data_IF_060902938848
#
_entry.id   IF_060902938848
#
_cell.length_a   1.000
_cell.length_b   1.000
_cell.length_c   1.000
_cell.angle_alpha   90.00
_cell.angle_beta   90.00
_cell.angle_gamma   90.00
#
_symmetry.space_group_name_H-M   'P 1'
#
loop_
_entity.id
_entity.type
_entity.pdbx_description
1 polymer ?
#
# COMPACT_ATOMS: atom_id res chain seq x y z
N UNK A 1 7.69 -22.16 -26.08
CA UNK A 1 7.55 -21.58 -25.08
C UNK A 1 8.60 -20.05 -24.26
N UNK A 2 8.16 -18.98 -24.33
CA UNK A 2 8.97 -17.88 -23.72
C UNK A 2 9.18 -18.56 -22.82
N UNK A 3 10.24 -17.64 -22.13
CA UNK A 3 11.07 -18.79 -20.63
C UNK A 3 10.48 -17.88 -19.79
N UNK A 4 10.07 -18.35 -18.75
CA UNK A 4 9.36 -18.88 -17.54
C UNK A 4 10.27 -17.58 -16.35
N UNK A 5 9.67 -16.21 -16.49
CA UNK A 5 10.43 -15.48 -15.66
C UNK A 5 9.76 -15.31 -14.39
N UNK A 6 10.02 -15.20 -12.90
CA UNK A 6 9.14 -15.09 -12.13
C UNK A 6 9.37 -13.43 -11.44
N UNK A 7 10.68 -13.59 -11.48
CA UNK A 7 11.49 -11.88 -10.88
C UNK A 7 12.39 -11.26 -11.89
N UNK A 8 12.26 -9.76 -11.77
CA UNK A 8 12.82 -9.07 -12.58
C UNK A 8 13.53 -8.04 -11.32
N UNK A 9 14.96 -7.95 -11.05
CA UNK A 9 15.99 -6.91 -10.48
C UNK A 9 16.45 -5.93 -11.48
N UNK A 10 15.85 -4.62 -11.22
CA UNK A 10 16.35 -3.32 -11.57
C UNK A 10 17.64 -2.97 -11.15
N UNK A 11 18.84 -3.39 -11.96
CA UNK A 11 20.14 -2.67 -11.42
C UNK A 11 20.43 -1.40 -11.76
N UNK A 12 21.22 -0.80 -11.75
CA UNK A 12 21.61 0.78 -12.40
C UNK A 12 22.98 0.39 -12.60
N UNK A 13 24.13 0.39 -13.69
CA UNK A 13 24.77 0.42 -14.42
C UNK A 13 25.34 1.84 -14.65
N UNK A 14 24.42 2.92 -14.43
CA UNK A 14 25.21 3.86 -14.22
C UNK A 14 24.77 5.01 -13.24
N UNK A 15 25.43 5.91 -12.36
CA UNK A 15 25.25 6.85 -11.78
C UNK A 15 24.66 8.38 -12.84
N UNK A 16 23.43 8.88 -12.30
CA UNK A 16 22.81 9.58 -12.55
C UNK A 16 23.78 10.78 -13.06
N UNK A 17 23.41 11.61 -13.90
CA UNK A 17 23.52 13.09 -13.99
C UNK A 17 24.39 13.87 -13.25
N UNK A 18 25.82 13.52 -12.85
CA UNK A 18 27.15 13.95 -12.93
C UNK A 18 28.16 13.97 -13.47
N UNK A 19 28.76 14.63 -14.26
CA UNK A 19 29.67 15.21 -15.37
C UNK A 19 30.93 14.44 -13.89
N UNK A 20 31.23 13.12 -13.87
CA UNK A 20 32.57 12.04 -13.40
C UNK A 20 33.39 13.00 -13.88
N UNK A 21 34.69 13.21 -12.78
CA UNK A 21 35.71 12.72 -13.50
C UNK A 21 36.07 11.61 -14.51
N UNK A 22 37.12 11.49 -15.23
CA UNK A 22 37.31 10.27 -15.84
C UNK A 22 37.77 9.19 -14.80
N UNK A 23 38.25 9.60 -13.64
CA UNK A 23 39.00 8.71 -12.85
C UNK A 23 37.88 8.17 -11.97
N UNK A 24 36.70 9.22 -11.54
CA UNK A 24 35.39 8.52 -10.77
C UNK A 24 34.90 7.62 -11.62
N UNK A 25 34.56 7.82 -13.34
CA UNK A 25 33.77 6.84 -14.19
C UNK A 25 34.11 5.46 -13.80
N UNK A 26 35.88 5.91 -14.12
CA UNK A 26 36.51 3.92 -14.04
C UNK A 26 36.22 3.65 -12.46
N UNK A 27 36.19 3.93 -11.47
CA UNK A 27 36.24 3.78 -9.68
C UNK A 27 34.13 3.14 -10.18
N UNK A 28 33.66 4.14 -10.67
CA UNK A 28 32.25 3.76 -10.67
C UNK A 28 31.84 2.62 -11.37
N UNK A 29 32.36 2.31 -12.62
CA UNK A 29 32.27 0.95 -13.35
C UNK A 29 32.68 -0.44 -12.93
N UNK A 30 33.88 -0.04 -11.88
CA UNK A 30 35.07 -0.84 -11.38
C UNK A 30 33.66 -1.19 -10.15
N UNK A 31 32.65 -0.76 -9.56
CA UNK A 31 32.03 -1.03 -8.38
C UNK A 31 31.07 -1.88 -8.74
N UNK A 32 30.20 -1.13 -10.15
CA UNK A 32 28.84 -1.52 -10.47
C UNK A 32 29.22 -2.75 -11.26
N UNK A 33 30.36 -3.67 -12.10
CA UNK A 33 30.54 -4.60 -12.33
C UNK A 33 31.23 -5.45 -11.22
N UNK A 34 31.95 -5.37 -10.08
CA UNK A 34 31.74 -6.28 -8.52
C UNK A 34 30.53 -6.61 -8.38
N UNK A 35 29.90 -5.03 -8.40
CA UNK A 35 28.42 -5.49 -7.32
C UNK A 35 27.63 -6.44 -8.31
N UNK A 36 27.48 -6.06 -9.50
CA UNK A 36 26.49 -6.74 -10.44
C UNK A 36 27.19 -8.77 -10.51
N UNK A 37 28.64 -8.86 -10.33
CA UNK A 37 29.14 -10.13 -10.32
C UNK A 37 28.52 -11.04 -8.99
N UNK A 38 29.10 -10.20 -8.30
CA UNK A 38 28.33 -10.42 -6.67
C UNK A 38 26.99 -10.56 -6.71
N UNK A 39 25.98 -9.90 -7.29
CA UNK A 39 24.53 -10.10 -7.26
C UNK A 39 24.33 -11.56 -8.30
N UNK A 40 25.21 -12.06 -9.45
CA UNK A 40 24.67 -12.91 -10.52
C UNK A 40 25.09 -14.15 -9.31
N UNK A 41 26.34 -13.79 -8.83
CA UNK A 41 27.45 -14.84 -8.08
C UNK A 41 26.47 -15.22 -6.44
N UNK A 42 26.00 -14.79 -6.00
CA UNK A 42 25.19 -14.86 -4.89
C UNK A 42 23.46 -15.92 -5.56
N UNK A 43 22.79 -15.30 -6.38
CA UNK A 43 21.83 -15.45 -6.97
C UNK A 43 22.20 -17.41 -7.83
N UNK A 44 23.12 -17.36 -8.24
CA UNK A 44 23.56 -18.67 -8.52
C UNK A 44 23.87 -19.76 -7.53
N UNK A 45 24.76 -19.37 -6.36
CA UNK A 45 25.01 -20.23 -5.42
C UNK A 45 23.58 -20.20 -4.55
N UNK A 46 22.69 -19.76 -4.61
CA UNK A 46 21.26 -20.07 -3.80
C UNK A 46 20.18 -20.92 -5.11
N UNK A 47 21.13 -21.38 -5.75
CA UNK A 47 20.48 -22.04 -6.96
C UNK A 47 19.21 -21.57 -8.45
N UNK A 48 19.18 -20.21 -7.73
CA UNK A 48 18.09 -19.65 -8.79
C UNK A 48 18.80 -19.58 -10.31
N UNK A 49 18.21 -19.35 -11.20
CA UNK A 49 18.53 -18.99 -12.65
C UNK A 49 18.57 -17.61 -13.37
N UNK A 50 20.10 -16.85 -13.01
CA UNK A 50 19.29 -15.91 -13.31
C UNK A 50 19.91 -15.29 -14.49
N UNK A 51 19.41 -13.92 -15.17
CA UNK A 51 20.44 -13.91 -16.71
C UNK A 51 20.10 -12.25 -16.57
N UNK A 52 21.10 -11.28 -16.90
CA UNK A 52 21.60 -10.48 -17.44
C UNK A 52 20.94 -9.74 -18.80
N UNK A 53 19.54 -8.65 -18.83
CA UNK A 53 19.80 -8.15 -20.01
C UNK A 53 19.86 -6.89 -20.08
N UNK A 54 20.07 -5.96 -21.36
CA UNK A 54 19.98 -4.79 -21.23
C UNK A 54 18.68 -4.23 -21.64
N UNK A 55 18.60 -3.30 -20.18
CA UNK A 55 17.17 -2.36 -19.99
C UNK A 55 16.69 -1.14 -21.16
N UNK A 56 15.74 -0.73 -21.27
CA UNK A 56 15.39 0.65 -22.28
C UNK A 56 16.52 1.53 -22.07
N UNK A 57 16.58 2.10 -21.15
CA UNK A 57 17.44 2.93 -20.96
C UNK A 57 18.92 2.54 -21.02
N UNK A 58 20.34 3.02 -21.34
CA UNK A 58 21.13 3.06 -21.57
C UNK A 58 22.12 2.70 -19.33
N UNK A 59 21.48 3.33 -18.62
CA UNK A 59 21.46 3.53 -17.32
C UNK A 59 21.47 2.69 -16.66
N UNK A 60 20.24 1.35 -16.94
CA UNK A 60 20.33 0.04 -16.71
C UNK A 60 20.09 -1.08 -16.91
N UNK A 61 20.52 -2.16 -16.24
CA UNK A 61 20.57 -3.69 -16.56
C UNK A 61 19.49 -4.19 -15.94
N UNK A 62 18.84 -5.38 -16.69
CA UNK A 62 17.82 -5.79 -16.03
C UNK A 62 18.24 -7.82 -16.13
N UNK A 63 18.40 -8.09 -14.75
CA UNK A 63 18.54 -9.00 -14.07
C UNK A 63 17.01 -9.72 -14.04
N UNK A 64 17.02 -10.84 -14.61
CA UNK A 64 15.78 -12.00 -15.08
C UNK A 64 15.75 -12.98 -14.20
N UNK A 65 14.97 -13.57 -12.98
CA UNK A 65 15.73 -14.50 -12.15
C UNK A 65 14.39 -15.24 -12.84
N UNK A 66 13.99 -16.94 -12.15
CA UNK A 66 13.78 -17.68 -12.24
C UNK A 66 14.31 -18.78 -11.59
N UNK A 67 13.11 -19.50 -10.78
CA UNK A 67 13.15 -20.56 -9.78
C UNK A 67 12.96 -21.83 -10.32
N UNK A 68 14.17 -22.70 -10.12
CA UNK A 68 13.96 -24.40 -10.34
C UNK A 68 12.31 -24.99 -9.48
N UNK A 69 12.14 -26.06 -9.96
CA UNK A 69 10.92 -26.59 -9.21
C UNK A 69 11.37 -27.28 -8.10
N UNK A 70 12.46 -27.68 -8.20
CA UNK A 70 12.99 -28.24 -6.95
C UNK A 70 13.85 -27.72 -5.74
N UNK A 71 13.88 -26.13 -5.82
CA UNK A 71 14.08 -25.10 -4.87
C UNK A 71 12.65 -24.59 -4.92
N UNK A 72 11.73 -24.33 -5.31
CA UNK A 72 10.85 -23.89 -5.34
C UNK A 72 9.73 -24.84 -4.36
N UNK A 73 9.93 -25.98 -4.46
CA UNK A 73 9.13 -27.11 -3.64
C UNK A 73 9.72 -27.27 -1.93
N UNK A 74 11.33 -26.81 -1.85
CA UNK A 74 11.80 -26.94 -1.01
C UNK A 74 11.32 -25.47 0.02
N UNK A 75 11.37 -24.35 -0.38
CA UNK A 75 10.90 -23.00 -0.57
C UNK A 75 9.48 -23.00 0.02
N UNK A 76 8.54 -23.95 -0.74
CA UNK A 76 7.02 -24.08 0.29
C UNK A 76 7.34 -25.02 1.24
N UNK A 77 7.82 -26.12 1.30
CA UNK A 77 7.87 -26.69 2.21
C UNK A 77 8.42 -26.24 3.80
N UNK A 78 8.99 -25.54 3.34
CA UNK A 78 10.09 -24.45 4.62
C UNK A 78 9.15 -23.36 5.04
N UNK A 79 8.32 -22.64 3.92
CA UNK A 79 7.13 -21.92 4.09
C UNK A 79 5.93 -22.54 5.28
N UNK A 80 5.42 -23.81 4.57
CA UNK A 80 4.23 -24.39 5.38
C UNK A 80 4.71 -25.24 6.50
N UNK A 81 6.16 -25.26 7.05
CA UNK A 81 6.27 -25.62 8.50
C UNK A 81 6.50 -24.33 9.11
N UNK A 82 7.22 -23.64 8.96
CA UNK A 82 7.32 -22.08 9.61
C UNK A 82 5.84 -22.10 9.88
N UNK A 83 4.61 -21.87 9.03
CA UNK A 83 3.09 -21.51 9.27
C UNK A 83 2.64 -22.43 10.57
N UNK A 84 3.14 -23.89 9.91
CA UNK A 84 2.45 -24.97 11.32
C UNK A 84 2.89 -24.31 12.42
N UNK A 85 4.16 -23.94 12.65
CA UNK A 85 5.07 -23.72 13.92
C UNK A 85 4.19 -22.21 14.52
N UNK A 86 4.00 -21.37 13.45
CA UNK A 86 3.20 -19.92 14.42
C UNK A 86 1.72 -20.24 14.55
N UNK A 87 1.14 -21.47 13.78
CA UNK A 87 0.47 -21.99 14.43
C UNK A 87 -1.35 -21.12 13.06
N UNK A 88 -0.56 -20.93 12.01
CA UNK A 88 -1.61 -19.99 10.91
C UNK A 88 -2.34 -22.01 11.05
N UNK A 89 -3.98 -21.17 10.45
CA UNK A 89 -4.83 -22.14 10.03
C UNK A 89 -4.49 -23.23 9.11
N UNK A 90 -4.39 -24.32 8.96
CA UNK A 90 -3.24 -24.91 8.11
C UNK A 90 -5.01 -26.06 7.59
N UNK A 91 -4.95 -26.87 6.28
CA UNK A 91 -5.90 -28.05 5.63
C UNK A 91 -5.43 -29.23 5.98
N UNK A 92 -3.98 -29.16 5.96
CA UNK A 92 -3.32 -30.43 6.29
C UNK A 92 -2.05 -29.96 6.92
N UNK A 93 -1.55 -31.21 8.00
CA UNK A 93 -0.04 -31.15 8.56
C UNK A 93 0.93 -31.48 7.62
N UNK A 94 1.96 -30.79 7.80
CA UNK A 94 3.23 -31.04 7.08
C UNK A 94 3.90 -32.55 6.85
N UNK A 95 3.63 -33.84 6.45
CA UNK A 95 3.79 -34.53 6.34
C UNK A 95 5.08 -34.93 5.48
N UNK A 96 6.35 -35.77 5.70
CA UNK A 96 7.67 -35.21 5.37
C UNK A 96 7.60 -35.66 3.48
N UNK A 97 6.51 -36.99 3.06
CA UNK A 97 6.35 -37.35 2.10
C UNK A 97 5.69 -37.45 0.91
N UNK A 98 4.23 -36.76 1.67
CA UNK A 98 3.03 -36.79 0.77
C UNK A 98 2.62 -35.31 -0.20
N UNK A 99 3.78 -34.24 0.18
CA UNK A 99 2.87 -33.21 -0.37
C UNK A 99 3.66 -32.57 -1.78
N UNK A 100 4.38 -33.87 -1.90
CA UNK A 100 4.62 -33.54 -3.60
C UNK A 100 3.77 -33.05 -5.10
N UNK A 101 2.90 -33.53 -4.39
CA UNK A 101 2.08 -33.68 -5.52
C UNK A 101 0.68 -32.84 -5.52
N UNK A 102 -0.16 -32.34 -4.42
CA UNK A 102 -1.46 -31.92 -4.01
C UNK A 102 -1.52 -30.35 -4.39
N UNK A 103 -2.26 -30.08 -5.57
CA UNK A 103 -2.41 -28.76 -5.99
C UNK A 103 -1.49 -28.05 -6.63
N UNK A 104 -1.41 -27.25 -8.13
CA UNK A 104 -0.49 -26.43 -8.52
C UNK A 104 -0.89 -25.30 -7.53
N UNK A 105 0.50 -24.65 -7.28
CA UNK A 105 0.62 -23.05 -6.88
C UNK A 105 0.19 -22.27 -6.80
N UNK A 106 -0.54 -21.48 -6.55
CA UNK A 106 -0.95 -20.41 -7.03
C UNK A 106 0.04 -19.54 -7.50
N UNK A 107 -0.26 -18.67 -9.02
CA UNK A 107 1.27 -17.76 -9.34
C UNK A 107 1.41 -16.67 -8.95
N UNK A 108 0.06 -16.27 -7.76
CA UNK A 108 0.99 -15.00 -6.48
C UNK A 108 1.79 -15.71 -5.77
N UNK A 109 1.36 -16.76 -5.02
CA UNK A 109 1.96 -17.20 -4.20
C UNK A 109 3.28 -18.12 -4.65
N UNK A 110 3.45 -18.47 -5.88
CA UNK A 110 5.06 -18.98 -6.66
C UNK A 110 5.90 -17.09 -6.38
N UNK A 111 5.22 -16.24 -6.74
CA UNK A 111 6.12 -15.11 -7.08
C UNK A 111 6.75 -14.32 -5.50
N UNK A 112 5.48 -14.47 -4.64
CA UNK A 112 5.58 -14.30 -3.16
C UNK A 112 6.78 -15.30 -2.41
N UNK A 113 7.02 -16.05 -3.11
CA UNK A 113 8.26 -17.44 -2.15
C UNK A 113 9.36 -16.73 -2.63
N UNK A 114 9.47 -16.90 -4.03
CA UNK A 114 10.45 -16.57 -5.17
C UNK A 114 10.95 -14.60 -4.42
N UNK A 115 10.15 -14.07 -4.20
CA UNK A 115 10.51 -12.65 -4.27
C UNK A 115 10.68 -12.30 -2.82
N UNK A 116 10.28 -13.25 -1.81
CA UNK A 116 10.24 -13.12 -0.12
C UNK A 116 11.93 -14.00 0.06
N UNK A 117 11.95 -14.99 -0.65
CA UNK A 117 13.25 -15.59 -0.27
C UNK A 117 14.95 -14.27 -1.15
N UNK A 118 14.35 -13.77 -2.19
CA UNK A 118 15.56 -12.83 -3.07
C UNK A 118 15.47 -11.58 -1.52
N UNK A 119 14.88 -11.00 -0.89
CA UNK A 119 14.49 -10.06 -0.20
C UNK A 119 14.64 -10.15 1.29
N UNK A 120 14.11 -11.31 1.94
CA UNK A 120 14.73 -11.51 3.20
C UNK A 120 15.81 -11.29 3.84
N UNK A 121 16.12 -11.25 4.74
CA UNK A 121 17.78 -11.28 5.44
C UNK A 121 18.15 -12.22 5.66
N UNK A 122 19.28 -12.65 5.46
CA UNK A 122 19.87 -13.94 5.48
C UNK A 122 19.91 -14.88 6.90
N UNK A 123 19.26 -13.92 7.83
CA UNK A 123 18.91 -14.23 9.82
C UNK A 123 17.60 -14.99 9.78
N UNK A 124 16.89 -14.23 8.13
CA UNK A 124 15.08 -15.08 8.46
C UNK A 124 15.24 -16.41 6.86
N UNK A 125 16.85 -16.29 6.56
CA UNK A 125 16.73 -17.52 5.36
C UNK A 125 16.69 -16.87 4.18
N UNK A 126 17.03 -15.58 4.21
CA UNK A 126 16.85 -15.53 2.45
C UNK A 126 18.47 -14.68 1.90
N UNK A 127 18.14 -14.13 0.62
CA UNK A 127 19.71 -13.68 0.05
C UNK A 127 19.36 -11.99 0.44
N UNK A 128 18.91 -11.65 1.32
CA UNK A 128 19.25 -10.13 1.70
C UNK A 128 19.35 -9.26 0.69
N UNK A 129 18.88 -9.60 -0.66
CA UNK A 129 19.06 -8.63 -2.00
C UNK A 129 17.97 -7.86 -1.64
N UNK A 130 18.27 -6.49 -0.62
CA UNK A 130 16.95 -5.35 -0.61
C UNK A 130 17.27 -3.83 -1.09
N UNK A 131 16.15 -3.49 -1.40
CA UNK A 131 16.45 -2.22 -2.15
C UNK A 131 16.63 -0.75 -1.11
N UNK A 132 17.51 -0.04 -1.52
CA UNK A 132 18.71 1.04 -0.80
C UNK A 132 19.12 0.88 0.42
N UNK A 133 19.50 -0.55 0.71
CA UNK A 133 20.59 -0.91 1.73
C UNK A 133 22.13 -0.38 1.07
N UNK A 134 22.60 0.37 2.35
CA UNK A 134 24.28 0.50 1.29
C UNK A 134 24.67 -0.78 0.84
N UNK A 135 24.67 -2.23 0.70
CA UNK A 135 25.08 -3.57 0.78
C UNK A 135 24.82 -3.56 -0.87
N UNK A 136 23.50 -2.67 -0.99
CA UNK A 136 22.88 -2.74 -2.80
C UNK A 136 22.49 -1.51 -3.27
N UNK A 137 23.45 -0.65 -3.16
CA UNK A 137 23.04 0.33 -3.50
C UNK A 137 22.50 0.73 -5.03
N UNK A 138 22.81 0.00 -5.73
CA UNK A 138 22.65 -0.12 -7.28
C UNK A 138 21.48 -1.33 -7.40
N UNK A 139 20.71 -1.80 -7.08
CA UNK A 139 19.74 -2.47 -7.10
C UNK A 139 18.08 -1.29 -6.66
N UNK A 140 17.69 -0.93 -7.94
CA UNK A 140 16.65 -0.04 -7.62
C UNK A 140 15.64 -0.83 -7.29
N UNK A 141 15.38 -2.04 -7.86
CA UNK A 141 13.64 -2.16 -7.87
C UNK A 141 13.21 -3.86 -7.74
N UNK A 142 12.50 -4.69 -7.04
CA UNK A 142 12.64 -6.06 -7.12
C UNK A 142 11.57 -6.02 -7.33
N UNK A 143 10.42 -6.71 -8.60
CA UNK A 143 9.34 -6.63 -9.73
C UNK A 143 9.22 -8.04 -10.00
N UNK A 144 8.23 -8.23 -9.95
CA UNK A 144 7.24 -9.39 -10.97
C UNK A 144 6.24 -8.94 -12.13
N UNK A 145 6.64 -9.62 -13.39
CA UNK A 145 6.20 -9.43 -14.41
C UNK A 145 4.51 -9.56 -14.45
N UNK A 146 4.10 -8.65 -15.48
CA UNK A 146 2.37 -8.81 -15.45
C UNK A 146 1.91 -9.96 -16.65
N UNK A 147 0.90 -10.85 -15.92
CA UNK A 147 0.37 -11.12 -17.23
C UNK A 147 -0.45 -10.71 -18.18
N UNK A 148 -0.22 -10.19 -18.95
CA UNK A 148 -0.86 -9.22 -20.14
C UNK A 148 -2.49 -10.01 -20.51
N UNK A 149 -2.53 -11.39 -20.96
CA UNK A 149 -3.45 -12.22 -21.24
C UNK A 149 -4.29 -11.98 -20.14
N UNK A 150 -3.96 -12.14 -18.99
CA UNK A 150 -5.16 -12.54 -17.30
C UNK A 150 -5.30 -10.68 -17.53
N UNK A 151 -4.90 -10.10 -17.53
CA UNK A 151 -5.18 -8.47 -17.44
C UNK A 151 -6.48 -7.98 -18.67
N UNK A 152 -6.19 -8.21 -20.08
CA UNK A 152 -6.94 -8.23 -20.85
C UNK A 152 -8.28 -9.01 -21.12
N UNK A 153 -8.60 -10.40 -20.51
CA UNK A 153 -9.50 -11.35 -19.93
C UNK A 153 -10.42 -10.44 -18.65
N UNK A 154 -9.64 -10.37 -17.90
CA UNK A 154 -9.93 -9.66 -16.56
C UNK A 154 -10.73 -8.33 -17.07
N UNK A 155 -10.10 -7.52 -17.38
CA UNK A 155 -10.66 -5.93 -18.15
C UNK A 155 -11.92 -6.24 -18.72
N UNK A 156 -11.88 -7.19 -19.92
CA UNK A 156 -13.00 -7.09 -20.69
C UNK A 156 -14.37 -8.01 -19.89
N UNK A 157 -13.76 -8.58 -18.59
CA UNK A 157 -14.65 -9.73 -17.90
C UNK A 157 -15.77 -7.97 -16.87
N UNK A 158 -14.94 -6.92 -16.55
CA UNK A 158 -15.26 -6.34 -15.53
C UNK A 158 -16.44 -5.29 -16.46
N UNK A 159 -15.90 -4.75 -17.98
CA UNK A 159 -16.20 -3.90 -18.99
C UNK A 159 -18.27 -4.35 -18.98
N UNK A 160 -18.21 -5.70 -19.23
CA UNK A 160 -19.65 -6.19 -19.89
C UNK A 160 -20.49 -6.28 -18.62
N UNK A 161 -20.88 -5.47 -17.89
CA UNK A 161 -21.95 -5.88 -16.93
C UNK A 161 -21.90 -6.86 -16.00
N UNK A 162 -21.53 -7.47 -16.02
CA UNK A 162 -21.07 -8.97 -15.07
C UNK A 162 -20.57 -8.80 -14.01
N UNK A 163 -20.50 -7.60 -13.14
CA UNK A 163 -19.64 -7.10 -12.09
C UNK A 163 -20.11 -8.82 -10.69
N UNK A 164 -21.05 -9.07 -11.03
CA UNK A 164 -21.90 -9.92 -10.12
C UNK A 164 -21.10 -11.07 -9.91
N UNK A 165 -20.77 -11.71 -11.22
CA UNK A 165 -19.87 -12.95 -11.42
C UNK A 165 -18.95 -13.08 -11.78
N UNK A 166 -17.78 -11.70 -11.05
CA UNK A 166 -16.83 -11.90 -10.97
C UNK A 166 -16.10 -13.01 -10.38
N UNK A 167 -15.49 -14.25 -10.25
CA UNK A 167 -14.79 -14.43 -9.31
C UNK A 167 -13.61 -14.11 -8.49
N UNK A 168 -13.74 -12.80 -7.65
CA UNK A 168 -12.60 -12.34 -6.52
C UNK A 168 -11.40 -13.68 -6.33
N UNK A 169 -11.72 -14.95 -6.45
CA UNK A 169 -10.84 -15.80 -6.17
C UNK A 169 -9.59 -16.09 -7.43
N UNK A 170 -9.76 -15.11 -8.20
CA UNK A 170 -8.89 -15.77 -9.48
C UNK A 170 -7.97 -14.46 -9.27
N UNK A 171 -8.69 -13.19 -8.62
CA UNK A 171 -7.78 -12.00 -7.98
C UNK A 171 -6.56 -12.86 -7.23
N UNK A 172 -6.97 -13.22 -6.38
CA UNK A 172 -6.44 -13.27 -5.63
C UNK A 172 -4.92 -14.60 -6.13
N UNK A 173 -5.23 -15.31 -6.76
CA UNK A 173 -4.67 -16.53 -7.41
C UNK A 173 -3.12 -15.82 -8.35
N UNK A 174 -4.01 -14.36 -8.67
CA UNK A 174 -2.59 -14.14 -9.67
C UNK A 174 -2.60 -12.60 -9.03
N UNK A 175 -3.26 -12.04 -7.93
CA UNK A 175 -2.15 -10.44 -7.10
C UNK A 175 -2.12 -11.18 -5.85
N UNK A 176 -2.71 -12.13 -5.10
CA UNK A 176 -1.99 -12.40 -3.54
C UNK A 176 -3.04 -11.84 -3.00
N UNK A 177 -2.56 -12.19 -1.59
CA UNK A 177 -4.45 -12.09 -0.54
C UNK A 177 -4.51 -10.61 -0.15
N UNK A 178 -3.35 -9.54 -0.13
CA UNK A 178 -3.84 -8.18 0.20
C UNK A 178 -4.40 -7.43 -0.76
N UNK A 179 -4.34 -8.03 -2.41
CA UNK A 179 -4.75 -7.16 -3.16
C UNK A 179 -6.43 -7.20 -3.55
N UNK A 180 -6.52 -8.92 -3.07
CA UNK A 180 -7.91 -9.18 -3.08
C UNK A 180 -8.68 -8.98 -2.02
N UNK A 181 -8.40 -8.85 -1.00
CA UNK A 181 -8.73 -8.12 0.35
C UNK A 181 -9.49 -6.74 0.06
N UNK A 182 -8.79 -5.72 -0.81
CA UNK A 182 -9.09 -4.61 -1.32
C UNK A 182 -10.40 -5.07 -1.83
N UNK A 183 -10.07 -5.64 -3.16
CA UNK A 183 -11.55 -6.10 -4.17
C UNK A 183 -12.64 -6.51 -3.39
N UNK A 184 -12.54 -7.42 -2.50
CA UNK A 184 -13.51 -8.36 -1.53
C UNK A 184 -14.34 -7.02 -1.10
N UNK A 185 -13.29 -6.45 0.15
CA UNK A 185 -13.82 -5.61 0.60
C UNK A 185 -14.91 -4.25 -0.40
N UNK A 186 -14.09 -3.98 -1.44
CA UNK A 186 -15.23 -2.78 -2.66
C UNK A 186 -16.21 -2.95 -2.78
N UNK A 187 -16.56 -4.79 -2.92
CA UNK A 187 -17.64 -4.98 -3.42
C UNK A 187 -18.83 -5.53 -2.68
N UNK A 188 -18.29 -5.93 -1.29
CA UNK A 188 -19.19 -5.78 -0.18
C UNK A 188 -20.11 -4.33 -0.15
N UNK A 189 -18.50 -3.79 0.39
CA UNK A 189 -19.30 -2.09 0.64
C UNK A 189 -19.97 -1.73 -0.41
N UNK A 190 -19.79 -1.67 -1.91
CA UNK A 190 -20.46 -1.13 -3.04
C UNK A 190 -22.39 -1.89 -2.96
N UNK A 191 -21.99 -3.25 -2.54
CA UNK A 191 -23.37 -3.47 -2.36
C UNK A 191 -24.34 -3.20 -1.00
N UNK A 192 -23.38 -3.12 0.15
CA UNK A 192 -24.28 -2.20 1.32
C UNK A 192 -24.64 -1.24 1.02
N UNK A 193 -23.72 -0.49 0.77
CA UNK A 193 -23.89 1.16 -0.28
C UNK A 193 -25.54 1.10 -1.03
N UNK A 194 -26.19 0.21 -0.97
CA UNK A 194 -27.48 -0.22 -1.70
C UNK A 194 -28.58 0.12 -1.29
N UNK A 195 -27.97 -0.16 0.14
CA UNK A 195 -29.44 0.05 1.31
C UNK A 195 -29.35 1.73 1.56
N UNK A 196 -28.65 2.17 1.90
CA UNK A 196 -28.47 3.77 2.51
C UNK A 196 -28.39 4.75 1.18
N UNK A 197 -28.64 4.17 -0.05
CA UNK A 197 -28.65 4.99 -1.38
C UNK A 197 -30.09 4.34 -1.97
N UNK A 198 -31.06 3.42 -1.22
CA UNK A 198 -32.35 3.88 -1.77
C UNK A 198 -32.66 4.27 -0.39
N UNK A 199 -32.66 4.32 0.69
CA UNK A 199 -32.97 5.63 1.70
C UNK A 199 -32.86 6.76 1.81
N UNK A 200 -31.68 7.11 1.16
CA UNK A 200 -31.16 8.53 0.83
C UNK A 200 -32.02 8.63 -0.29
N UNK A 201 -32.78 8.26 -1.58
CA UNK A 201 -33.29 8.74 -2.55
C UNK A 201 -35.08 8.96 -2.28
N UNK A 202 -35.29 7.85 -1.09
CA UNK A 202 -36.94 8.20 -0.24
C UNK A 202 -36.92 9.40 0.64
N UNK A 203 -36.19 9.54 1.50
CA UNK A 203 -36.03 10.87 2.43
C UNK A 203 -35.67 11.95 1.33
N UNK A 204 -34.98 11.98 0.16
CA UNK A 204 -34.89 13.05 -0.47
C UNK A 204 -36.30 13.72 -1.55
N UNK A 205 -37.04 12.44 -1.80
CA UNK A 205 -38.35 13.12 -2.11
C UNK A 205 -39.41 13.32 -1.70
N UNK A 206 -38.94 12.26 -0.16
CA UNK A 206 -40.33 12.42 0.31
C UNK A 206 -39.92 12.68 1.96
N UNK A 207 -39.01 12.88 2.10
CA UNK A 207 -38.72 13.03 3.26
C UNK A 207 -38.47 14.83 3.94
N UNK A 208 -37.95 15.29 4.80
CA UNK A 208 -37.79 16.48 5.78
C UNK A 208 -36.22 16.71 5.53
N UNK A 209 -35.82 18.08 5.37
CA UNK A 209 -34.43 18.31 5.48
C UNK A 209 -34.11 17.84 6.68
N UNK A 210 -32.94 17.32 7.40
CA UNK A 210 -32.35 16.89 8.88
C UNK A 210 -33.50 15.96 9.41
N UNK A 211 -34.32 14.97 8.80
CA UNK A 211 -34.93 14.16 9.52
C UNK A 211 -33.84 13.02 10.54
N UNK A 212 -34.35 13.29 11.95
CA UNK A 212 -33.72 12.81 13.35
C UNK A 212 -33.90 10.81 12.93
N UNK A 213 -34.97 10.45 11.92
CA UNK A 213 -35.18 9.10 11.65
C UNK A 213 -33.82 8.76 11.13
N UNK A 214 -34.04 9.60 9.28
CA UNK A 214 -33.14 9.21 8.34
C UNK A 214 -31.62 8.92 8.87
N UNK A 215 -31.26 9.88 10.24
CA UNK A 215 -30.56 10.05 11.14
C UNK A 215 -29.62 8.85 11.26
N UNK A 216 -30.73 8.50 12.33
CA UNK A 216 -30.59 7.19 13.31
C UNK A 216 -30.67 5.97 12.50
N UNK A 217 -31.59 5.85 11.10
CA UNK A 217 -31.51 4.48 10.19
C UNK A 217 -29.96 4.20 9.78
N UNK A 218 -29.13 5.56 9.22
CA UNK A 218 -27.72 5.68 9.00
C UNK A 218 -26.89 5.08 9.56
N UNK A 219 -26.91 5.46 11.02
CA UNK A 219 -25.88 5.66 12.22
C UNK A 219 -26.05 3.71 12.73
N UNK A 220 -27.33 3.05 12.50
CA UNK A 220 -27.53 2.04 12.82
C UNK A 220 -26.83 1.27 11.37
N UNK A 221 -27.14 1.45 10.62
CA UNK A 221 -26.34 0.83 8.75
C UNK A 221 -24.99 0.74 9.13
N UNK A 222 -24.43 1.86 9.61
CA UNK A 222 -22.95 2.55 9.83
C UNK A 222 -22.02 1.15 10.56
N UNK A 223 -22.58 0.69 11.54
CA UNK A 223 -22.56 0.09 12.68
C UNK A 223 -22.18 -1.71 12.47
N UNK A 224 -24.03 -1.70 11.97
CA UNK A 224 -23.82 -3.19 11.31
C UNK A 224 -23.38 -3.50 10.16
N UNK A 225 -22.72 -2.64 9.45
CA UNK A 225 -21.75 -3.15 8.24
C UNK A 225 -20.41 -2.88 8.76
N UNK A 226 -19.72 -1.94 9.13
CA UNK A 226 -18.37 -1.97 10.20
C UNK A 226 -18.18 -3.73 11.03
N UNK A 227 -19.31 -4.05 11.99
CA UNK A 227 -19.34 -5.47 12.72
C UNK A 227 -19.61 -6.49 11.54
N UNK A 228 -20.37 -6.48 10.39
CA UNK A 228 -20.41 -7.34 9.67
C UNK A 228 -19.41 -7.48 8.86
N UNK A 229 -18.56 -6.30 8.40
CA UNK A 229 -17.29 -6.72 7.50
C UNK A 229 -16.18 -7.05 8.76
N UNK A 230 -16.23 -6.74 9.57
CA UNK A 230 -14.82 -7.70 10.63
C UNK A 230 -15.27 -9.38 10.97
N UNK A 231 -16.59 -9.47 10.43
CA UNK A 231 -16.96 -11.05 10.72
C UNK A 231 -16.51 -11.45 9.64
N UNK A 232 -17.02 -10.74 7.95
CA UNK A 232 -16.25 -11.15 6.95
C UNK A 232 -15.08 -11.27 6.62
N UNK A 233 -13.93 -10.63 7.11
CA UNK A 233 -12.80 -10.80 7.20
C UNK A 233 -11.83 -11.55 8.08
N UNK A 234 -12.77 -11.74 9.21
CA UNK A 234 -11.96 -13.15 9.78
C UNK A 234 -12.79 -13.80 9.35
N UNK A 235 -13.44 -14.54 8.61
CA UNK A 235 -14.25 -15.85 8.01
C UNK A 235 -13.05 -15.74 6.07
N UNK A 236 -12.68 -14.61 5.47
CA UNK A 236 -11.72 -14.39 4.81
C UNK A 236 -10.63 -15.32 5.33
N UNK A 237 -9.84 -14.75 6.21
CA UNK A 237 -9.11 -14.88 6.69
C UNK A 237 -8.23 -16.36 7.22
N UNK A 238 -9.20 -16.58 7.83
CA UNK A 238 -9.38 -18.48 7.81
C UNK A 238 -9.62 -19.36 6.47
N UNK A 239 -10.25 -18.87 5.81
CA UNK A 239 -10.59 -19.30 4.12
C UNK A 239 -9.32 -19.62 3.43
N UNK A 240 -8.52 -18.32 3.60
CA UNK A 240 -7.30 -18.01 2.74
C UNK A 240 -6.13 -18.79 3.69
N UNK A 241 -6.04 -19.02 4.92
CA UNK A 241 -5.04 -19.55 5.81
C UNK A 241 -4.18 -18.17 6.48
N UNK A 242 -4.77 -17.01 5.95
CA UNK A 242 -3.57 -16.31 6.70
C UNK A 242 -3.83 -15.54 7.90
N UNK A 243 -4.86 -16.33 8.69
CA UNK A 243 -5.38 -15.39 9.62
C UNK A 243 -3.88 -15.59 10.87
N UNK A 244 -3.55 -14.74 11.06
CA UNK A 244 -2.41 -14.14 12.17
C UNK A 244 -1.00 -14.42 11.68
N UNK A 245 -0.80 -14.16 10.25
CA UNK A 245 0.15 -14.15 9.22
C UNK A 245 1.04 -12.77 9.75
N UNK A 246 0.55 -11.95 10.14
CA UNK A 246 1.94 -11.35 10.71
C UNK A 246 2.65 -11.61 12.07
N UNK A 247 2.63 -13.28 12.03
CA UNK A 247 3.70 -13.69 13.22
C UNK A 247 4.62 -14.13 12.33
N UNK A 248 4.53 -14.74 11.40
CA UNK A 248 5.55 -15.49 10.17
C UNK A 248 6.31 -14.17 9.46
N UNK A 249 5.39 -13.08 9.56
CA UNK A 249 6.10 -11.92 8.91
C UNK A 249 7.66 -11.60 8.49
N UNK A 250 8.38 -11.38 7.53
CA UNK A 250 9.85 -11.42 7.89
C UNK A 250 10.33 -10.36 8.13
N UNK A 251 11.28 -9.40 8.61
CA UNK A 251 11.66 -8.37 9.38
C UNK A 251 12.08 -7.66 8.43
N UNK A 252 11.96 -5.81 8.47
CA UNK A 252 12.39 -5.47 7.57
C UNK A 252 13.81 -5.22 8.11
N UNK A 253 14.75 -4.81 6.76
CA UNK A 253 15.72 -5.00 6.72
C UNK A 253 16.85 -3.83 7.78
N UNK A 254 15.98 -3.04 8.04
CA UNK A 254 16.38 -1.54 8.50
C UNK A 254 15.95 -1.88 10.29
N UNK A 255 15.45 -3.25 10.43
CA UNK A 255 14.90 -3.07 11.71
C UNK A 255 16.57 -3.34 12.52
N UNK A 256 16.23 -2.39 13.94
CA UNK A 256 17.31 -2.98 14.61
C UNK A 256 17.14 -3.71 16.08
N UNK A 257 17.82 -5.04 16.10
CA UNK A 257 17.06 -5.91 17.23
C UNK A 257 17.38 -5.51 18.95
N UNK A 258 16.76 -5.46 19.57
CA UNK A 258 17.55 -4.98 21.04
C UNK A 258 16.86 -4.05 21.46
N UNK A 259 16.46 -2.84 20.64
CA UNK A 259 15.51 -1.27 21.25
C UNK A 259 14.73 -1.79 22.33
N UNK A 260 14.90 -1.32 23.29
CA UNK A 260 13.93 -0.83 24.83
C UNK A 260 12.64 -0.47 24.08
N UNK A 261 11.49 -1.19 24.58
CA UNK A 261 9.96 -1.17 24.15
C UNK A 261 9.69 0.51 24.90
N UNK A 262 10.26 1.18 25.55
CA UNK A 262 10.26 2.16 26.10
C UNK A 262 10.34 3.44 25.42
N UNK A 263 11.82 3.55 24.20
CA UNK A 263 12.41 4.21 23.68
C UNK A 263 11.76 4.17 22.90
N UNK A 264 10.90 3.27 21.89
CA UNK A 264 10.12 3.40 21.01
C UNK A 264 8.64 4.15 21.08
N UNK A 265 8.36 3.68 22.05
CA UNK A 265 7.14 4.17 22.47
C UNK A 265 7.29 6.07 22.68
N UNK A 266 8.22 6.32 23.12
CA UNK A 266 8.38 8.13 23.18
C UNK A 266 9.13 8.80 21.93
N UNK A 267 9.38 7.53 20.92
CA UNK A 267 9.51 7.92 19.68
C UNK A 267 8.07 8.29 18.61
N UNK A 268 7.62 7.27 19.28
CA UNK A 268 5.70 7.48 18.31
C UNK A 268 5.36 8.56 19.42
N UNK A 269 5.40 9.01 20.56
CA UNK A 269 4.68 10.32 21.16
C UNK A 269 5.32 11.31 20.22
N UNK A 270 6.86 11.64 20.36
CA UNK A 270 7.25 12.91 19.82
C UNK A 270 6.79 12.89 17.97
N UNK A 271 5.92 12.28 17.34
CA UNK A 271 5.16 12.21 16.49
C UNK A 271 4.17 13.21 16.74
N UNK A 272 3.38 12.98 17.61
CA UNK A 272 1.95 13.84 18.47
C UNK A 272 2.33 14.96 17.85
N UNK A 273 2.69 15.74 18.26
CA UNK A 273 3.20 17.78 18.32
C UNK A 273 3.35 17.85 16.70
N UNK A 274 4.19 17.05 16.11
CA UNK A 274 4.10 17.65 15.01
C UNK A 274 2.90 17.25 14.00
N UNK A 275 2.01 15.97 14.50
CA UNK A 275 0.83 15.88 13.50
C UNK A 275 -0.41 17.38 14.02
N UNK A 276 0.40 17.39 15.31
CA UNK A 276 -1.01 18.37 15.64
C UNK A 276 -0.15 19.70 15.25
N UNK A 277 0.47 20.06 14.77
CA UNK A 277 1.21 21.83 14.41
C UNK A 277 0.67 21.45 12.76
N UNK A 278 1.11 20.28 11.58
CA UNK A 278 0.40 19.97 10.49
C UNK A 278 -1.52 20.77 10.45
N UNK A 279 -1.72 19.59 11.30
CA UNK A 279 -3.20 19.69 11.65
C UNK A 279 -3.55 21.14 11.61
N UNK A 280 -3.03 21.70 12.41
CA UNK A 280 -3.60 23.04 12.92
C UNK A 280 -3.23 24.22 11.86
N UNK A 281 -2.26 24.04 10.90
CA UNK A 281 -1.83 24.98 9.73
C UNK A 281 -2.97 24.58 9.09
N UNK A 282 -3.21 23.24 8.69
CA UNK A 282 -4.32 23.04 7.54
C UNK A 282 -5.71 23.56 7.95
N UNK A 283 -5.92 22.93 9.38
CA UNK A 283 -7.30 24.13 9.79
C UNK A 283 -7.50 25.42 9.60
N UNK A 284 -5.97 26.14 10.19
CA UNK A 284 -6.17 27.65 9.63
C UNK A 284 -6.23 28.05 8.05
N UNK A 285 -5.71 27.11 7.28
CA UNK A 285 -5.78 26.91 5.41
C UNK A 285 -7.30 27.36 5.21
N UNK A 286 -7.93 26.03 5.60
CA UNK A 286 -8.95 25.45 5.09
C UNK A 286 -10.27 26.83 5.64
N UNK A 287 -10.15 27.26 7.23
CA UNK A 287 -10.88 28.11 7.40
C UNK A 287 -10.48 29.32 7.09
N UNK A 288 -9.07 29.97 6.63
CA UNK A 288 -9.01 30.89 5.45
C UNK A 288 -9.83 30.98 4.24
N UNK A 289 -9.49 29.65 3.91
CA UNK A 289 -10.56 29.60 2.20
C UNK A 289 -11.53 29.72 2.51
N UNK A 290 -12.32 29.09 3.54
CA UNK A 290 -13.74 29.31 3.76
C UNK A 290 -14.21 30.49 3.48
N UNK A 291 -13.41 31.37 4.66
CA UNK A 291 -14.32 32.76 4.95
C UNK A 291 -13.95 33.52 3.96
N UNK A 292 -12.77 33.06 3.41
CA UNK A 292 -12.76 34.51 2.14
C UNK A 292 -13.88 33.52 0.89
N UNK A 293 -14.27 32.62 0.67
CA UNK A 293 -15.05 31.88 -0.18
C UNK A 293 -16.66 32.41 0.03
N UNK A 294 -17.13 32.51 1.47
CA UNK A 294 -18.03 33.43 2.08
C UNK A 294 -17.82 34.87 2.08
N UNK A 295 -16.87 35.53 1.75
CA UNK A 295 -17.24 36.62 1.46
C UNK A 295 -17.39 37.29 0.48
N UNK A 296 -16.45 36.37 -0.86
CA UNK A 296 -16.21 37.10 -2.28
C UNK A 296 -17.82 36.49 -2.69
N UNK A 297 -18.80 35.62 -2.46
CA UNK A 297 -20.14 35.13 -2.69
C UNK A 297 -20.89 35.89 -1.89
N UNK A 298 -21.06 36.37 -1.05
CA UNK A 298 -22.20 37.02 -0.02
C UNK A 298 -21.86 38.51 -0.33
N UNK A 299 -20.49 38.94 -0.02
CA UNK A 299 -20.66 40.84 0.11
C UNK A 299 -19.77 41.24 -1.38
N UNK A 300 -19.22 40.73 -1.95
CA UNK A 300 -18.21 41.24 -3.17
C UNK A 300 -19.10 41.42 -4.45
N UNK A 301 -19.79 42.75 -4.49
CA UNK A 301 -20.49 43.11 -5.48
C UNK A 301 -19.54 44.07 -6.67
N UNK A 302 -18.12 43.80 -6.52
CA UNK A 302 -16.94 44.44 -7.46
C UNK A 302 -17.10 44.20 -9.03
N UNK A 303 -16.21 44.83 -9.76
CA UNK A 303 -16.13 44.57 -11.08
C UNK A 303 -15.07 43.12 -11.16
N UNK A 304 -15.92 42.57 -11.99
CA UNK A 304 -15.07 40.80 -12.49
C UNK A 304 -15.33 39.94 -11.14
N UNK A 305 -16.37 40.05 -10.30
CA UNK A 305 -16.95 39.09 -9.69
C UNK A 305 -16.94 37.31 -10.03
N UNK A 306 -17.68 37.43 -11.28
CA UNK A 306 -17.23 35.83 -12.09
C UNK A 306 -16.01 35.18 -11.64
N UNK A 307 -14.55 36.04 -12.23
CA UNK A 307 -13.31 35.74 -12.12
C UNK A 307 -12.58 35.53 -10.53
N UNK A 308 -13.74 36.37 -9.98
CA UNK A 308 -13.39 36.92 -8.69
C UNK A 308 -13.58 35.16 -7.52
N UNK A 309 -14.51 34.71 -8.25
CA UNK A 309 -15.33 33.61 -7.40
C UNK A 309 -14.58 32.49 -7.02
N UNK A 310 -13.62 32.24 -8.39
CA UNK A 310 -12.82 31.12 -8.47
C UNK A 310 -11.34 31.43 -7.26
N UNK A 311 -11.33 32.41 -6.70
CA UNK A 311 -10.23 32.45 -6.17
C UNK A 311 -9.89 32.11 -4.82
N UNK A 312 -10.98 31.60 -3.78
CA UNK A 312 -10.83 30.42 -2.85
C UNK A 312 -10.76 29.00 -3.23
N UNK A 313 -11.07 28.52 -4.49
CA UNK A 313 -10.73 27.19 -5.49
C UNK A 313 -9.56 27.29 -5.35
N UNK A 314 -8.59 28.31 -6.39
CA UNK A 314 -7.43 28.37 -6.59
C UNK A 314 -6.52 28.34 -5.26
N UNK A 315 -6.68 29.33 -4.79
CA UNK A 315 -5.86 28.90 -3.52
C UNK A 315 -5.70 28.05 -2.38
N UNK A 316 -7.00 27.51 -2.49
CA UNK A 316 -7.22 25.82 -2.01
C UNK A 316 -6.13 24.87 -2.68
N UNK A 317 -6.14 25.12 -4.08
CA UNK A 317 -5.86 24.06 -5.25
C UNK A 317 -4.53 24.24 -5.18
N UNK A 318 -3.48 25.38 -4.55
CA UNK A 318 -2.44 25.58 -4.96
C UNK A 318 -1.93 25.46 -3.23
N UNK A 319 -2.39 25.58 -2.39
CA UNK A 319 -1.99 25.49 -1.37
C UNK A 319 -2.06 23.95 -0.09
N UNK A 320 -3.37 23.47 -0.18
CA UNK A 320 -3.60 22.08 0.26
C UNK A 320 -3.23 20.75 0.03
N UNK A 321 -2.81 21.04 -1.46
CA UNK A 321 -1.86 19.73 -1.98
C UNK A 321 -0.58 19.53 -1.31
N UNK A 322 0.33 20.58 -1.70
CA UNK A 322 1.75 21.06 -1.50
C UNK A 322 1.73 20.97 0.16
N UNK A 323 0.97 21.66 1.35
CA UNK A 323 1.25 20.86 2.54
C UNK A 323 0.34 19.25 2.98
N UNK A 324 0.35 18.39 1.91
CA UNK A 324 -0.11 16.85 2.48
C UNK A 324 1.10 16.68 1.94
N UNK A 325 1.79 17.14 0.88
CA UNK A 325 2.78 16.05 0.37
C UNK A 325 3.74 16.37 0.93
N UNK A 326 3.98 17.80 1.50
CA UNK A 326 5.27 17.70 2.96
C UNK A 326 5.31 17.35 4.46
N UNK A 327 3.69 17.00 4.43
CA UNK A 327 3.33 15.75 5.78
C UNK A 327 3.67 14.77 5.21
N UNK A 328 3.35 14.24 4.63
CA UNK A 328 3.67 13.05 4.00
C UNK A 328 4.79 12.17 3.98
N UNK A 329 5.73 13.68 3.71
CA UNK A 329 7.15 13.35 3.10
C UNK A 329 7.96 13.03 4.88
N UNK A 330 6.94 14.20 5.64
CA UNK A 330 7.94 14.24 7.01
C UNK A 330 6.96 12.63 7.62
N UNK A 331 6.06 12.68 7.62
CA UNK A 331 5.21 11.11 8.07
C UNK A 331 6.31 10.42 7.90
N UNK A 332 6.52 10.08 6.76
CA UNK A 332 7.41 8.97 6.36
C UNK A 332 8.41 8.91 7.03
N UNK A 333 9.75 10.44 7.16
CA UNK A 333 10.62 9.95 7.69
C UNK A 333 10.41 9.46 9.20
N UNK A 334 9.56 10.09 9.93
CA UNK A 334 8.99 9.47 11.51
C UNK A 334 8.80 8.38 11.44
N UNK A 335 8.19 7.57 10.64
CA UNK A 335 8.02 6.23 10.49
C UNK A 335 9.35 5.55 10.43
N UNK A 336 9.90 5.75 9.46
CA UNK A 336 10.93 5.15 9.21
C UNK A 336 12.41 5.24 10.93
N UNK A 337 12.21 6.02 11.63
CA UNK A 337 12.66 6.54 12.67
C UNK A 337 12.05 5.63 13.69
N UNK A 338 10.89 5.55 13.93
CA UNK A 338 10.13 4.61 14.73
C UNK A 338 10.72 2.95 14.92
N UNK A 339 11.37 2.23 13.89
CA UNK A 339 11.80 1.66 13.94
C UNK A 339 10.66 0.04 14.22
N UNK A 340 10.39 -0.03 12.81
CA UNK A 340 9.27 -0.86 13.53
C UNK A 340 10.20 -1.98 12.52
N UNK A 341 9.42 -3.50 13.70
CA UNK A 341 9.93 -4.41 13.15
C UNK A 341 9.60 -5.25 11.79
N UNK A 342 8.26 -5.07 11.34
CA UNK A 342 7.83 -5.61 10.38
C UNK A 342 7.18 -4.40 9.65
N UNK A 343 6.86 -4.96 8.26
CA UNK A 343 6.39 -3.82 6.68
C UNK A 343 4.75 -3.73 7.55
N UNK A 344 4.10 -4.44 7.88
CA UNK A 344 2.62 -4.41 8.34
C UNK A 344 2.52 -3.60 9.36
N UNK A 345 3.52 -3.39 10.50
CA UNK A 345 3.43 -2.43 11.27
C UNK A 345 3.72 -1.03 11.12
N UNK A 346 4.96 -0.88 10.24
CA UNK A 346 5.35 0.50 9.90
C UNK A 346 4.29 0.96 8.98
N UNK A 347 3.84 0.15 8.11
CA UNK A 347 2.68 0.38 6.92
C UNK A 347 1.45 1.20 7.81
N UNK A 348 0.75 0.29 8.85
CA UNK A 348 -0.13 1.18 9.47
C UNK A 348 -0.12 2.12 10.62
N UNK A 349 1.09 2.77 11.10
CA UNK A 349 1.22 3.43 11.61
C UNK A 349 1.72 4.53 10.40
N UNK A 350 2.01 4.48 9.65
CA UNK A 350 2.34 5.56 8.75
C UNK A 350 0.85 5.97 8.11
N UNK A 351 -0.02 4.91 7.71
CA UNK A 351 -1.51 5.17 7.32
C UNK A 351 -2.32 6.00 8.40
N UNK A 352 -2.27 5.47 9.62
CA UNK A 352 -2.89 6.39 10.53
C UNK A 352 -2.71 7.97 10.72
N UNK A 353 -1.17 8.14 10.52
CA UNK A 353 -0.52 9.53 10.66
C UNK A 353 -1.06 10.00 9.67
N UNK A 354 -1.38 9.89 8.08
CA UNK A 354 -1.33 10.65 6.76
C UNK A 354 -3.45 10.21 6.80
N UNK A 355 -3.90 9.16 7.85
CA UNK A 355 -5.18 9.20 7.57
C UNK A 355 -5.78 10.85 8.45
N UNK A 356 -5.18 11.03 9.43
CA UNK A 356 -5.39 11.71 10.29
C UNK A 356 -5.70 13.53 9.55
N UNK A 357 -4.72 14.23 8.68
CA UNK A 357 -4.70 15.06 8.31
C UNK A 357 -5.63 14.77 6.92
N UNK A 358 -5.62 13.77 6.43
CA UNK A 358 -6.80 13.60 4.82
C UNK A 358 -7.98 13.72 5.76
N UNK A 359 -8.33 13.24 6.81
CA UNK A 359 -9.88 13.04 7.20
C UNK A 359 -9.83 14.40 7.97
N UNK A 360 -9.04 15.22 8.54
CA UNK A 360 -9.41 16.92 8.83
C UNK A 360 -9.59 17.45 6.42
N UNK A 361 -8.71 17.19 6.11
CA UNK A 361 -8.79 17.95 5.19
C UNK A 361 -10.24 17.49 4.24
N UNK A 362 -10.94 16.26 4.40
CA UNK A 362 -12.07 15.81 3.95
C UNK A 362 -13.03 16.57 4.49
N UNK A 363 -13.68 16.55 6.10
CA UNK A 363 -14.17 16.66 6.72
C UNK A 363 -14.57 18.40 6.92
N UNK A 364 -13.27 18.71 7.37
CA UNK A 364 -13.29 20.07 7.91
C UNK A 364 -14.07 21.53 7.48
N UNK A 365 -13.83 21.31 6.19
CA UNK A 365 -14.91 22.40 5.21
C UNK A 365 -16.49 21.87 5.49
N UNK A 366 -17.19 20.59 5.61
CA UNK A 366 -18.85 20.75 6.47
C UNK A 366 -18.69 20.76 7.23
N UNK A 367 -18.21 20.61 8.08
CA UNK A 367 -18.16 20.53 9.80
C UNK A 367 -17.53 22.05 9.77
N UNK A 368 -16.95 23.21 9.61
CA UNK A 368 -17.01 24.51 9.22
C UNK A 368 -18.60 25.07 9.02
N UNK A 369 -19.04 24.45 7.59
CA UNK A 369 -20.44 24.71 6.86
C UNK A 369 -21.36 24.72 8.11
N UNK A 370 -21.67 23.31 8.55
CA UNK A 370 -22.36 22.75 9.49
C UNK A 370 -22.58 23.12 11.00
N UNK A 371 -21.76 23.63 10.97
CA UNK A 371 -20.94 23.86 13.01
C UNK A 371 -21.41 25.67 13.20
N UNK A 372 -20.38 26.38 12.06
CA UNK A 372 -20.00 27.68 12.35
C UNK A 372 -20.75 28.29 11.65
N UNK A 373 -21.16 28.43 10.41
CA UNK A 373 -21.87 29.25 9.67
C UNK A 373 -22.90 29.00 9.75
N UNK A 374 -23.92 27.68 9.39
CA UNK A 374 -25.57 27.65 8.98
C UNK A 374 -26.15 28.19 10.77
N UNK A 375 -25.65 28.30 11.92
CA UNK A 375 -26.18 28.43 12.92
C UNK A 375 -25.78 29.88 13.52
N UNK A 376 -24.64 30.81 12.94
CA UNK A 376 -24.46 31.63 13.27
C UNK A 376 -24.66 32.95 12.30
N UNK A 377 -25.32 32.56 11.35
CA UNK A 377 -25.54 33.30 9.66
C UNK A 377 -26.89 33.69 10.07
N UNK A 378 -28.02 33.31 11.27
CA UNK A 378 -29.68 33.59 11.55
C UNK A 378 -29.82 34.19 12.48
N UNK A 379 -28.80 34.63 13.25
CA UNK A 379 -28.50 35.38 14.83
C UNK A 379 -27.75 36.97 14.75
#
# INVERSE_FOLDING_TARGET
MPPHVDVVVVFRAASKRTPLSKEQTRKDAAKTQRQYTVLIDTLTRAGLKAVGRRGENQDQLLVLVACPSDLLVRLVHCERYSDFLYGLPMSKLPSAEADLDSAPLSSADRVRLVHAYITSTPQDGGLGIITGCKEWDRVQSVMALHNHEFNEQWIRLWTRRRIASVELEKVRDQFGDSIALYFFFLTAYTRALIFPSVLGVLYYFFGTPYSVVYSTLLFIWSVVFVEWWRLQERILSVRWHTRGSFRVEKRRADFVPGFPWWRKEARKMTSIPVILLFASVLSIILTGVFILEAFVTQLYNGPGYRIVAFTPTLLFSALVPQLLEMYKASARRYTDWENHAHQSSHAKSFSIKVFTLSAINAYLGLALSAFVYVPFERG
#
